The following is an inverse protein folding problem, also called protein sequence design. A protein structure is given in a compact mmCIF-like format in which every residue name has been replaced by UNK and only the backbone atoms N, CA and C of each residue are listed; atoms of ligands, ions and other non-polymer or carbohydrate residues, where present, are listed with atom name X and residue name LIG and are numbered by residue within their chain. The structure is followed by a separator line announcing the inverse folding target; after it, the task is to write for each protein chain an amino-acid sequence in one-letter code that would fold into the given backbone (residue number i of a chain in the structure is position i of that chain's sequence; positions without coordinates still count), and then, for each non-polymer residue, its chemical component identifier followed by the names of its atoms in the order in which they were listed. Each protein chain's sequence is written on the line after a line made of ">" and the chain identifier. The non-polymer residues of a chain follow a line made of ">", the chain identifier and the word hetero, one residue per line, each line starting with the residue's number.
data_IF_908423488940
#
_entry.id   IF_908423488940
#
_cell.length_a   1.000
_cell.length_b   1.000
_cell.length_c   1.000
_cell.angle_alpha   90.00
_cell.angle_beta   90.00
_cell.angle_gamma   90.00
#
_symmetry.space_group_name_H-M   'P 1'
#
loop_
_entity.id
_entity.type
_entity.pdbx_description
1 polymer ?
#
# COMPACT_ATOMS: atom_id res chain seq x y z
N UNK A 1 -15.12 -12.84 4.32
CA UNK A 1 -13.91 -14.20 3.97
C UNK A 1 -14.09 -14.04 2.32
N UNK A 2 -12.99 -14.12 1.71
CA UNK A 2 -13.00 -13.81 0.14
C UNK A 2 -13.89 -15.21 -0.32
N UNK A 3 -14.89 -15.22 -1.11
CA UNK A 3 -15.16 -16.34 -1.78
C UNK A 3 -14.33 -17.25 -2.85
N UNK A 4 -14.50 -18.19 -2.81
CA UNK A 4 -13.26 -19.53 -2.74
C UNK A 4 -12.80 -19.01 -4.70
N UNK A 5 -13.73 -18.46 -5.28
CA UNK A 5 -13.19 -18.07 -6.80
C UNK A 5 -12.51 -17.19 -6.93
N UNK A 6 -12.25 -16.03 -6.03
CA UNK A 6 -10.68 -15.02 -5.60
C UNK A 6 -9.69 -15.57 -5.73
N UNK A 7 -9.75 -16.85 -4.78
CA UNK A 7 -8.56 -17.50 -4.70
C UNK A 7 -7.91 -18.25 -5.59
N UNK A 8 -9.12 -19.03 -6.58
CA UNK A 8 -8.71 -19.88 -7.69
C UNK A 8 -8.36 -19.38 -9.14
N UNK A 9 -9.06 -18.12 -9.10
CA UNK A 9 -8.80 -17.51 -10.20
C UNK A 9 -8.42 -16.25 -10.29
N UNK A 10 -6.78 -16.31 -10.52
CA UNK A 10 -5.65 -14.73 -10.25
C UNK A 10 -6.43 -13.57 -11.05
N UNK A 11 -7.04 -13.74 -11.81
CA UNK A 11 -7.80 -13.05 -13.03
C UNK A 11 -6.51 -13.01 -14.04
N UNK A 12 -5.30 -12.98 -13.77
CA UNK A 12 -4.12 -13.36 -14.98
C UNK A 12 -3.15 -14.28 -14.22
N UNK A 13 -2.75 -14.78 -15.39
CA UNK A 13 -1.57 -15.84 -15.35
C UNK A 13 -0.12 -15.13 -14.86
N UNK A 14 0.25 -13.77 -15.13
CA UNK A 14 1.39 -13.10 -14.49
C UNK A 14 1.94 -13.18 -13.11
N UNK A 15 0.80 -13.41 -12.31
CA UNK A 15 0.93 -13.32 -10.80
C UNK A 15 2.32 -14.04 -10.17
N UNK A 16 3.36 -13.22 -10.32
CA UNK A 16 4.98 -14.24 -9.88
C UNK A 16 4.64 -14.37 -8.02
N UNK A 17 3.75 -14.05 -7.38
CA UNK A 17 3.59 -14.53 -6.11
C UNK A 17 2.35 -15.70 -6.19
N UNK A 18 1.66 -16.13 -7.28
CA UNK A 18 0.65 -16.81 -7.54
C UNK A 18 0.88 -18.15 -6.71
N UNK A 19 1.80 -18.76 -7.03
CA UNK A 19 2.40 -19.86 -6.44
C UNK A 19 2.55 -20.45 -4.81
N UNK A 20 3.22 -18.99 -4.69
CA UNK A 20 3.43 -18.39 -2.84
C UNK A 20 1.77 -18.70 -2.53
N UNK A 21 1.14 -17.40 -3.53
CA UNK A 21 -0.18 -17.37 -2.42
C UNK A 21 -1.17 -18.34 -2.93
N UNK A 22 -0.98 -19.49 -3.68
CA UNK A 22 -2.06 -20.64 -3.73
C UNK A 22 -1.56 -21.96 -2.61
N UNK A 23 -0.56 -21.87 -2.12
CA UNK A 23 0.04 -22.40 -0.93
C UNK A 23 -0.12 -21.92 0.11
N UNK A 24 -0.26 -20.83 0.50
CA UNK A 24 -0.18 -19.93 1.45
C UNK A 24 -1.92 -19.13 1.61
N UNK A 25 -2.99 -18.99 0.48
CA UNK A 25 -4.20 -18.99 1.17
C UNK A 25 -4.76 -20.13 1.45
N UNK A 26 -4.77 -21.16 1.35
CA UNK A 26 -5.61 -22.27 1.76
C UNK A 26 -5.56 -22.29 3.48
N UNK A 27 -3.80 -22.37 3.94
CA UNK A 27 -3.13 -22.59 4.85
C UNK A 27 -4.01 -20.67 6.29
N UNK A 28 -3.76 -19.77 5.55
CA UNK A 28 -4.65 -18.78 5.72
C UNK A 28 -6.13 -18.89 6.06
N UNK A 29 -6.89 -19.67 4.97
CA UNK A 29 -8.16 -19.79 5.14
C UNK A 29 -8.55 -20.77 6.65
N UNK A 30 -7.56 -22.11 6.40
CA UNK A 30 -7.85 -23.03 7.33
C UNK A 30 -7.54 -22.29 9.25
N UNK A 31 -6.66 -21.56 8.71
CA UNK A 31 -6.24 -20.78 10.41
C UNK A 31 -7.43 -19.72 10.56
N UNK A 32 -8.04 -19.16 9.78
CA UNK A 32 -8.89 -18.14 10.28
C UNK A 32 -10.70 -18.57 10.64
N UNK A 33 -10.76 -20.06 9.71
CA UNK A 33 -11.69 -21.05 9.93
C UNK A 33 -11.43 -21.69 11.59
N UNK A 34 -10.42 -21.80 12.14
CA UNK A 34 -10.30 -22.44 13.59
C UNK A 34 -10.07 -21.51 14.31
N UNK A 35 -9.83 -20.18 13.71
CA UNK A 35 -9.52 -19.01 14.64
C UNK A 35 -11.36 -18.59 15.27
N UNK A 36 -12.08 -18.92 13.90
CA UNK A 36 -13.29 -18.79 14.04
C UNK A 36 -14.36 -19.83 15.13
N UNK A 37 -13.77 -20.76 14.94
CA UNK A 37 -14.08 -21.96 16.05
C UNK A 37 -13.49 -21.88 17.38
N UNK A 38 -12.02 -21.43 17.71
CA UNK A 38 -11.78 -21.30 19.15
C UNK A 38 -10.65 -20.20 18.99
N UNK A 39 -11.14 -19.24 18.74
CA UNK A 39 -10.46 -17.74 18.87
C UNK A 39 -9.67 -18.00 20.12
N UNK A 40 -9.87 -18.21 21.15
CA UNK A 40 -8.81 -18.31 22.47
C UNK A 40 -7.48 -18.85 22.11
N UNK A 41 -7.46 -19.72 21.03
CA UNK A 41 -6.46 -20.44 20.75
C UNK A 41 -5.48 -19.87 19.45
N UNK A 42 -5.87 -18.70 19.33
CA UNK A 42 -5.23 -17.38 18.55
C UNK A 42 -5.01 -16.17 19.34
N UNK A 43 -5.54 -16.30 20.44
CA UNK A 43 -5.51 -14.94 21.04
C UNK A 43 -6.64 -14.25 20.64
N UNK A 44 -7.27 -14.35 19.92
CA UNK A 44 -8.52 -13.30 19.42
C UNK A 44 -10.02 -13.56 20.43
N UNK A 45 -10.11 -12.25 21.01
CA UNK A 45 -11.89 -12.06 22.04
C UNK A 45 -12.91 -13.13 20.93
N UNK A 46 -13.37 -13.80 21.66
CA UNK A 46 -14.76 -14.61 20.71
C UNK A 46 -15.88 -13.79 20.67
N UNK A 47 -15.93 -12.63 21.38
CA UNK A 47 -16.76 -11.09 20.65
C UNK A 47 -16.24 -9.94 20.36
N UNK A 48 -16.58 -9.02 19.75
CA UNK A 48 -15.91 -7.58 19.87
C UNK A 48 -16.93 -6.87 21.62
N UNK A 49 -15.49 -6.42 22.07
CA UNK A 49 -16.19 -5.27 23.21
C UNK A 49 -15.71 -4.15 22.50
N UNK A 50 -16.97 -3.09 22.61
CA UNK A 50 -17.06 -2.11 22.20
C UNK A 50 -16.34 -1.17 23.24
N UNK A 51 -16.21 -1.86 24.43
CA UNK A 51 -15.41 -0.99 25.40
C UNK A 51 -13.42 -0.87 25.53
N UNK A 52 -13.18 -2.17 24.18
CA UNK A 52 -11.75 -2.20 23.86
C UNK A 52 -11.63 -1.24 22.71
N UNK A 53 -12.80 -0.94 21.93
CA UNK A 53 -12.90 -0.73 20.67
C UNK A 53 -12.31 1.21 20.77
N UNK A 54 -10.98 1.23 20.19
CA UNK A 54 -10.80 2.77 20.39
C UNK A 54 -10.99 3.75 19.52
N UNK A 55 -11.98 3.30 18.50
CA UNK A 55 -12.68 4.21 17.23
C UNK A 55 -11.97 4.19 16.27
N UNK A 56 -12.70 4.79 15.17
CA UNK A 56 -11.49 5.39 13.84
C UNK A 56 -11.32 6.54 14.09
N UNK A 57 -11.07 7.40 15.61
CA UNK A 57 -10.51 8.65 15.89
C UNK A 57 -9.12 8.25 16.20
N UNK A 58 -8.62 6.72 16.54
CA UNK A 58 -7.50 6.97 17.25
C UNK A 58 -6.50 7.26 16.37
N UNK A 59 -5.50 7.81 17.32
CA UNK A 59 -4.63 9.19 16.78
C UNK A 59 -3.09 8.29 16.56
N UNK A 60 -2.84 7.47 15.52
CA UNK A 60 -2.03 7.02 14.77
C UNK A 60 -0.88 7.63 13.70
N UNK A 61 -1.08 8.79 14.04
CA UNK A 61 -0.01 9.62 13.17
C UNK A 61 1.34 10.00 13.85
N UNK A 62 0.95 9.97 14.91
CA UNK A 62 2.58 9.13 16.52
C UNK A 62 2.68 8.33 16.24
N UNK A 63 3.77 7.99 17.04
CA UNK A 63 4.12 7.02 18.02
C UNK A 63 3.52 6.31 18.34
N UNK A 64 2.43 5.04 18.68
CA UNK A 64 0.94 4.65 19.50
C UNK A 64 1.34 3.38 19.85
N UNK A 65 0.89 3.16 20.84
CA UNK A 65 0.75 1.59 21.18
C UNK A 65 -0.54 1.11 20.49
N UNK A 66 -0.39 0.00 20.05
CA UNK A 66 -1.27 -1.13 19.19
C UNK A 66 -2.37 -2.11 20.10
N UNK A 67 -3.40 -1.98 19.94
CA UNK A 67 -4.31 -3.18 20.96
C UNK A 67 -3.39 -4.21 21.72
N UNK A 68 -2.73 -5.02 21.13
CA UNK A 68 -2.24 -6.12 21.19
C UNK A 68 -0.94 -5.56 22.34
N UNK A 69 -0.45 -3.96 22.26
CA UNK A 69 0.59 -3.65 23.30
C UNK A 69 1.61 -3.55 22.63
N UNK A 70 2.25 -3.99 21.33
CA UNK A 70 3.63 -3.51 20.64
C UNK A 70 3.22 -2.16 20.29
N UNK A 71 4.49 -0.97 20.41
CA UNK A 71 4.79 -0.01 20.20
C UNK A 71 5.24 0.19 18.50
N UNK A 72 4.11 0.94 18.13
CA UNK A 72 4.44 1.21 16.90
C UNK A 72 5.23 2.97 16.78
N UNK A 73 6.47 2.57 16.62
CA UNK A 73 7.36 3.70 16.68
C UNK A 73 7.36 5.01 15.44
N UNK A 74 6.68 5.69 15.31
CA UNK A 74 6.41 6.93 13.85
C UNK A 74 7.49 7.53 14.08
N UNK A 75 8.04 8.00 15.11
CA UNK A 75 9.08 8.78 15.13
C UNK A 75 10.07 8.38 14.82
N UNK A 76 10.30 7.20 14.70
CA UNK A 76 12.22 6.52 14.37
C UNK A 76 12.29 7.23 13.15
N UNK A 77 13.80 7.62 13.45
CA UNK A 77 14.53 7.85 12.11
C UNK A 77 15.37 6.72 12.25
N UNK A 78 15.62 6.30 11.02
CA UNK A 78 16.62 5.29 10.84
C UNK A 78 17.90 5.53 10.12
N UNK A 79 18.87 5.26 10.55
CA UNK A 79 20.39 5.81 10.31
C UNK A 79 20.06 5.26 8.78
N UNK A 80 20.93 6.97 7.81
CA UNK A 80 20.90 6.93 6.12
C UNK A 80 21.51 5.34 5.73
N UNK A 81 22.82 4.95 6.09
CA UNK A 81 23.30 3.45 6.27
C UNK A 81 22.30 2.90 6.13
N UNK A 82 21.26 2.39 6.95
CA UNK A 82 20.73 1.45 7.09
C UNK A 82 19.42 1.18 5.96
N UNK A 83 19.18 2.87 5.76
CA UNK A 83 18.29 3.27 4.45
C UNK A 83 19.19 2.74 3.15
N UNK A 84 19.76 2.90 2.82
CA UNK A 84 21.11 2.58 1.61
C UNK A 84 21.06 1.20 1.47
N UNK A 85 21.37 0.41 3.00
CA UNK A 85 21.57 -1.09 2.91
C UNK A 85 20.15 -1.65 2.59
N UNK A 86 19.03 -1.26 2.65
CA UNK A 86 17.43 -1.93 2.27
C UNK A 86 17.45 -1.47 1.01
N UNK A 87 17.11 -0.10 0.28
CA UNK A 87 17.54 -0.09 -0.87
C UNK A 87 18.58 -0.96 -1.68
N UNK A 88 19.00 -1.19 -1.46
CA UNK A 88 20.62 -2.06 -2.28
C UNK A 88 19.95 -3.69 -2.06
N UNK A 89 19.06 -4.09 -1.01
CA UNK A 89 18.53 -5.78 -0.79
C UNK A 89 17.20 -5.32 -1.80
N UNK A 90 16.42 -4.18 -1.76
CA UNK A 90 15.17 -4.43 -2.38
C UNK A 90 15.74 -4.14 -4.41
N UNK A 91 16.55 -3.52 -4.38
CA UNK A 91 16.72 -3.41 -5.87
C UNK A 91 17.34 -4.77 -6.74
N UNK A 92 18.14 -5.63 -5.79
CA UNK A 92 18.64 -7.26 -6.30
C UNK A 92 17.55 -7.78 -6.20
N UNK A 93 16.45 -7.47 -5.65
CA UNK A 93 15.03 -8.34 -5.70
C UNK A 93 14.50 -8.14 -7.19
N UNK A 94 14.13 -6.50 -7.63
CA UNK A 94 13.82 -5.57 -8.45
C UNK A 94 14.00 -6.20 -10.01
N UNK A 95 13.35 -6.64 -11.07
CA UNK A 95 13.50 -7.17 -12.01
C UNK A 95 13.02 -6.07 -13.03
N UNK A 96 13.31 -5.75 -13.86
CA UNK A 96 12.80 -4.59 -14.95
C UNK A 96 12.18 -5.66 -15.50
N UNK A 97 10.97 -4.83 -16.50
CA UNK A 97 10.11 -5.32 -17.13
C UNK A 97 10.20 -5.84 -18.77
N UNK A 98 10.58 -7.66 -17.92
CA UNK A 98 10.63 -8.29 -19.27
C UNK A 98 9.55 -8.07 -20.41
N UNK A 99 8.42 -8.02 -20.45
CA UNK A 99 7.91 -7.81 -21.89
C UNK A 99 7.59 -6.40 -22.45
N UNK A 100 7.48 -5.77 -23.65
CA UNK A 100 7.63 -5.14 -24.83
C UNK A 100 6.20 -3.86 -23.96
N UNK A 101 6.05 -3.25 -24.31
CA UNK A 101 4.87 -2.44 -23.61
C UNK A 101 3.22 -3.01 -24.11
N UNK A 102 3.29 -4.00 -25.01
CA UNK A 102 2.62 -4.26 -25.76
C UNK A 102 2.05 -5.45 -24.94
N UNK A 103 3.03 -6.40 -24.14
CA UNK A 103 2.68 -7.46 -22.72
C UNK A 103 2.86 -6.69 -21.47
N UNK A 104 2.58 -5.76 -21.26
CA UNK A 104 2.68 -4.61 -20.09
C UNK A 104 0.85 -5.26 -19.34
N UNK A 105 0.40 -5.18 -20.26
CA UNK A 105 -0.67 -5.94 -18.80
C UNK A 105 -0.30 -8.00 -18.74
N UNK A 106 0.29 -8.22 -19.13
CA UNK A 106 0.42 -9.47 -18.46
C UNK A 106 1.58 -9.62 -17.48
N UNK A 107 2.35 -8.48 -17.39
CA UNK A 107 3.40 -8.34 -16.38
C UNK A 107 2.90 -7.60 -15.37
N UNK A 108 1.89 -7.12 -15.48
CA UNK A 108 1.24 -5.70 -14.52
C UNK A 108 0.18 -6.05 -14.37
N UNK A 109 -0.50 -6.99 -14.38
CA UNK A 109 -2.04 -7.49 -14.91
C UNK A 109 -2.63 -7.25 -13.65
N UNK A 110 -2.06 -7.72 -12.74
CA UNK A 110 -2.70 -7.32 -10.68
C UNK A 110 -3.04 -6.20 -10.87
N UNK A 111 -1.86 -5.46 -11.10
CA UNK A 111 -1.46 -3.60 -10.45
C UNK A 111 -2.93 -3.00 -11.10
N UNK A 112 -2.84 -3.42 -13.00
CA UNK A 112 -3.56 -2.92 -13.97
C UNK A 112 -5.22 -3.08 -13.42
N UNK A 113 -5.23 -4.22 -13.25
CA UNK A 113 -6.59 -4.76 -13.15
C UNK A 113 -7.62 -4.50 -11.88
N UNK A 114 -6.44 -4.05 -10.80
CA UNK A 114 -6.95 -4.02 -9.78
C UNK A 114 -7.35 -2.54 -9.76
N UNK A 115 -6.45 -1.70 -10.39
CA UNK A 115 -6.40 0.04 -10.80
C UNK A 115 -7.49 0.03 -11.48
N UNK A 116 -7.82 -0.35 -12.40
CA UNK A 116 -9.40 -0.26 -13.38
C UNK A 116 -10.49 -0.55 -12.44
N UNK A 117 -10.61 -1.86 -11.88
CA UNK A 117 -11.77 -2.06 -11.07
C UNK A 117 -11.92 -0.73 -10.30
N UNK A 118 -10.68 -0.58 -9.27
CA UNK A 118 -11.09 0.29 -7.74
C UNK A 118 -11.56 2.00 -8.41
N UNK A 119 -10.77 2.42 -9.97
CA UNK A 119 -11.54 3.39 -10.36
C UNK A 119 -12.34 3.48 -10.87
N UNK A 120 -13.32 2.05 -11.56
CA UNK A 120 -14.70 2.15 -11.87
C UNK A 120 -15.60 2.14 -10.85
N UNK A 121 -15.13 1.50 -9.77
CA UNK A 121 -15.91 1.73 -8.13
C UNK A 121 -16.08 3.20 -7.94
N UNK A 122 -14.95 3.56 -7.95
CA UNK A 122 -15.24 5.19 -7.14
C UNK A 122 -15.84 6.11 -7.96
N UNK A 123 -15.82 6.04 -9.53
CA UNK A 123 -16.40 6.95 -10.88
C UNK A 123 -18.09 6.28 -10.27
N UNK A 124 -18.56 5.03 -10.57
CA UNK A 124 -20.06 4.99 -9.76
C UNK A 124 -20.33 5.41 -8.63
N UNK A 125 -19.84 5.30 -7.86
CA UNK A 125 -19.95 6.16 -6.41
C UNK A 125 -20.14 7.83 -6.69
N UNK A 126 -19.98 8.43 -7.75
CA UNK A 126 -19.50 10.16 -8.24
C UNK A 126 -17.91 10.22 -7.32
N UNK A 127 -17.10 9.59 -7.11
CA UNK A 127 -16.16 10.22 -7.38
C UNK A 127 -14.97 10.69 -8.25
N UNK A 128 -14.19 11.49 -7.54
CA UNK A 128 -13.34 12.15 -8.31
C UNK A 128 -11.90 11.27 -7.72
N UNK A 129 -11.02 10.54 -9.24
CA UNK A 129 -9.57 9.76 -9.16
C UNK A 129 -8.53 10.81 -8.95
N UNK A 130 -7.58 10.58 -8.11
CA UNK A 130 -6.37 11.17 -8.15
C UNK A 130 -5.49 10.47 -8.11
N UNK A 131 -4.24 9.91 -8.82
CA UNK A 131 -2.98 9.47 -8.80
C UNK A 131 -1.76 10.32 -7.48
N UNK A 132 -1.38 9.13 -6.74
CA UNK A 132 0.03 10.38 -5.86
C UNK A 132 1.17 9.15 -5.96
N UNK A 133 2.11 10.12 -6.77
CA UNK A 133 3.18 8.73 -6.77
C UNK A 133 4.05 9.19 -5.25
N UNK A 134 4.23 8.31 -4.97
CA UNK A 134 5.37 8.62 -3.70
C UNK A 134 6.59 7.52 -3.76
N UNK A 135 7.87 7.83 -4.43
CA UNK A 135 9.11 6.86 -4.48
C UNK A 135 9.70 6.42 -3.44
N UNK A 136 10.04 5.12 -3.17
CA UNK A 136 11.08 4.76 -1.93
C UNK A 136 12.47 5.60 -1.91
N UNK A 137 13.18 5.96 -0.81
CA UNK A 137 14.38 6.28 -0.73
C UNK A 137 15.15 6.55 -1.74
N UNK A 138 15.71 7.39 -2.43
CA UNK A 138 16.34 7.16 -3.75
C UNK A 138 16.37 6.49 -4.38
N UNK A 139 14.38 6.39 -4.43
CA UNK A 139 13.81 5.51 -5.90
C UNK A 139 13.61 6.24 -7.49
N UNK A 140 13.27 5.91 -7.93
CA UNK A 140 13.46 6.38 -9.28
C UNK A 140 12.33 7.88 -9.27
N UNK A 141 12.95 8.62 -9.80
CA UNK A 141 12.70 10.43 -10.08
C UNK A 141 11.81 10.27 -10.91
N UNK A 142 11.02 9.06 -11.79
CA UNK A 142 9.84 9.22 -12.57
C UNK A 142 8.59 7.94 -12.20
N UNK A 143 7.71 8.45 -12.34
CA UNK A 143 6.20 7.40 -12.12
C UNK A 143 6.64 6.63 -13.03
N UNK A 144 6.70 5.12 -12.91
CA UNK A 144 6.87 3.68 -13.57
C UNK A 144 5.34 3.91 -14.06
N UNK A 145 5.06 3.88 -15.60
CA UNK A 145 3.65 2.93 -15.89
C UNK A 145 2.40 4.76 -15.91
N UNK A 146 3.02 5.83 -16.13
CA UNK A 146 2.76 7.30 -15.71
C UNK A 146 1.10 6.89 -16.63
N UNK A 147 1.44 6.49 -17.72
CA UNK A 147 0.56 6.46 -18.86
C UNK A 147 -0.69 5.95 -18.48
N UNK A 148 -0.80 5.20 -18.13
CA UNK A 148 -1.66 3.90 -17.56
C UNK A 148 -2.52 4.69 -16.38
N UNK A 149 -1.76 5.55 -15.82
CA UNK A 149 -2.81 5.83 -14.70
C UNK A 149 -3.50 7.50 -14.90
N UNK A 150 -2.91 8.10 -16.16
CA UNK A 150 -3.33 8.89 -16.62
C UNK A 150 -4.54 9.17 -17.53
N UNK A 151 -4.96 8.08 -17.64
CA UNK A 151 -6.29 7.33 -18.41
C UNK A 151 -7.66 7.98 -17.18
N UNK A 152 -7.25 7.62 -15.93
CA UNK A 152 -7.86 7.53 -14.95
C UNK A 152 -8.47 8.57 -14.46
N UNK A 153 -6.96 9.49 -13.77
CA UNK A 153 -6.91 11.28 -13.65
C UNK A 153 -5.94 11.22 -13.42
N UNK A 154 -5.44 12.89 -12.91
CA UNK A 154 -4.36 13.28 -12.80
C UNK A 154 -3.27 12.62 -11.64
N UNK A 155 -1.74 12.68 -12.27
CA UNK A 155 -1.11 12.03 -11.54
C UNK A 155 -0.04 12.92 -10.70
N UNK A 156 0.09 13.16 -9.10
CA UNK A 156 1.01 14.26 -8.76
C UNK A 156 2.20 13.30 -7.73
N UNK A 157 3.04 13.80 -8.44
CA UNK A 157 4.38 13.42 -8.50
C UNK A 157 4.94 13.98 -7.00
N UNK A 158 5.50 13.22 -6.28
CA UNK A 158 5.93 13.42 -4.77
C UNK A 158 7.72 13.02 -4.62
N UNK A 159 7.64 12.73 -6.19
CA UNK A 159 9.61 12.57 -6.27
C UNK A 159 10.74 13.59 -5.40
N UNK A 160 9.57 14.55 -5.22
CA UNK A 160 11.22 15.66 -4.06
C UNK A 160 11.09 15.14 -2.61
N UNK A 161 10.36 13.81 -1.87
CA UNK A 161 10.71 13.13 -0.66
C UNK A 161 11.83 12.08 -0.98
N UNK A 162 12.13 11.37 -2.18
CA UNK A 162 13.28 10.62 -2.13
C UNK A 162 14.52 10.88 -1.46
N UNK A 163 15.10 12.08 -1.64
CA UNK A 163 16.32 12.93 -1.22
C UNK A 163 16.17 12.65 0.12
N UNK A 164 15.48 12.78 0.98
CA UNK A 164 15.53 12.99 2.15
C UNK A 164 15.29 11.92 3.55
N UNK A 165 16.82 11.04 3.70
CA UNK A 165 16.52 10.40 4.44
C UNK A 165 15.86 10.32 6.19
N UNK A 166 16.27 11.66 6.83
CA UNK A 166 15.11 12.19 8.00
C UNK A 166 14.07 12.07 7.51
N UNK A 167 12.95 12.03 6.69
CA UNK A 167 11.55 11.67 6.58
C UNK A 167 11.46 10.01 6.07
N UNK A 168 12.16 9.07 6.52
CA UNK A 168 11.95 7.58 6.31
C UNK A 168 11.97 7.13 7.45
N UNK A 169 10.87 6.25 7.95
CA UNK A 169 10.70 4.53 9.14
C UNK A 169 11.75 3.62 8.27
N UNK A 170 11.26 3.26 7.36
CA UNK A 170 12.73 2.61 6.47
C UNK A 170 12.51 2.67 5.18
N UNK A 171 13.05 2.16 3.72
CA UNK A 171 13.23 2.16 2.65
C UNK A 171 12.11 2.44 2.07
N UNK A 172 10.78 2.24 2.33
CA UNK A 172 9.75 2.52 1.53
C UNK A 172 8.71 3.67 2.05
N UNK A 173 8.85 3.46 3.49
CA UNK A 173 7.58 4.24 4.17
C UNK A 173 7.84 5.67 4.94
N UNK A 174 7.52 6.69 4.39
CA UNK A 174 7.86 8.34 5.35
C UNK A 174 7.60 7.85 7.08
N UNK A 175 7.96 8.49 7.57
CA UNK A 175 8.50 8.88 9.38
C UNK A 175 6.98 9.78 9.26
N UNK A 176 6.64 9.72 10.70
CA UNK A 176 5.59 11.10 11.12
C UNK A 176 6.22 12.18 10.70
N UNK A 177 7.55 12.73 10.21
CA UNK A 177 8.11 14.01 9.84
C UNK A 177 7.42 14.53 7.98
N UNK A 178 8.14 13.00 8.11
CA UNK A 178 7.94 13.10 6.29
C UNK A 178 6.11 12.63 5.56
N UNK A 179 5.50 12.42 6.45
CA UNK A 179 3.93 12.19 6.12
C UNK A 179 3.56 13.76 6.06
N UNK A 180 4.03 14.45 7.55
CA UNK A 180 3.86 16.09 7.38
C UNK A 180 3.72 16.87 6.10
N UNK A 181 5.24 16.71 5.88
CA UNK A 181 5.84 17.34 4.95
C UNK A 181 5.00 17.38 3.63
N UNK A 182 4.54 16.08 3.37
CA UNK A 182 4.26 15.70 2.13
C UNK A 182 2.54 15.83 2.15
N UNK A 183 2.26 15.80 3.03
CA UNK A 183 0.46 16.09 3.33
C UNK A 183 0.41 17.98 2.93
N UNK A 184 1.58 18.65 3.71
CA UNK A 184 1.35 20.23 3.53
C UNK A 184 2.00 20.84 2.00
N UNK A 185 2.12 19.82 1.75
CA UNK A 185 2.66 19.78 0.24
C UNK A 185 1.67 19.59 -1.03
N UNK A 186 0.84 18.40 -0.64
CA UNK A 186 -0.30 17.51 -1.08
C UNK A 186 -1.70 18.72 -1.31
N UNK A 187 -1.60 19.17 -0.15
CA UNK A 187 -3.21 19.80 0.44
C UNK A 187 -3.54 20.63 -0.48
N UNK A 188 -2.54 21.56 -1.36
CA UNK A 188 -3.09 22.69 -2.22
C UNK A 188 -3.57 22.03 -3.58
N UNK A 189 -2.49 21.46 -3.83
CA UNK A 189 -2.31 20.34 -5.23
C UNK A 189 -3.91 19.62 -5.25
N UNK A 190 -4.22 19.23 -4.31
CA UNK A 190 -6.02 18.58 -4.14
C UNK A 190 -6.46 19.29 -4.09
N UNK A 191 -6.68 20.79 -3.51
CA UNK A 191 -7.48 21.82 -3.54
C UNK A 191 -8.12 22.66 -4.73
N UNK A 192 -6.08 22.43 -5.96
CA UNK A 192 -6.28 22.67 -7.09
C UNK A 192 -7.60 21.95 -7.91
N UNK A 193 -7.42 20.95 -7.48
CA UNK A 193 -8.26 19.75 -8.41
C UNK A 193 -10.04 20.25 -8.14
N UNK A 194 -9.88 20.73 -7.23
CA UNK A 194 -11.65 20.90 -6.56
C UNK A 194 -12.56 21.63 -7.46
N UNK A 195 -13.76 21.66 -7.92
CA UNK A 195 -14.30 22.36 -8.12
C UNK A 195 -14.91 23.60 -7.22
N UNK A 196 -15.22 24.84 -7.90
CA UNK A 196 -15.33 26.09 -6.70
C UNK A 196 -16.86 25.70 -6.40
N UNK A 197 -16.69 26.30 -5.06
CA UNK A 197 -17.79 25.43 -4.48
C UNK A 197 -19.11 26.00 -4.40
#
# INVERSE_FOLDING_TARGET
>A
VAPAADVVDPAYFGNLNYLTNLMYLPYRQLRLAAARLAPALFDLPAAFDPRRYRGSNDETTRSFQAADGHIVDRDHRVAKASLEAQVADYERGVRPALLAAAGADIEFGDDRIYTSRMVALARAAGARVVFLFLPYYTGPPTVQERAFYERFGPVIDASFVSSHDEWYSDYAHLNHNGAIVETDWLAPQIAALMPEA
#
